data_IF_254273960336
#
_entry.id   IF_254273960336
#
_cell.length_a   1.000
_cell.length_b   1.000
_cell.length_c   1.000
_cell.angle_alpha   90.00
_cell.angle_beta   90.00
_cell.angle_gamma   90.00
#
_symmetry.space_group_name_H-M   'P 1'
#
loop_
_entity.id
_entity.type
_entity.pdbx_description
1 polymer ?
#
# COMPACT_ATOMS: atom_id res chain seq x y z
N UNK A 1 21.95 -7.18 8.07
CA UNK A 1 20.82 -7.91 8.65
C UNK A 1 21.37 -8.39 9.66
N UNK A 2 20.83 -7.36 11.03
CA UNK A 2 21.33 -7.60 12.29
C UNK A 2 20.67 -6.82 13.51
N UNK A 3 19.96 -6.65 13.73
CA UNK A 3 18.97 -5.97 15.33
C UNK A 3 18.22 -7.18 15.88
N UNK A 4 18.61 -7.73 16.61
CA UNK A 4 17.33 -8.51 17.17
C UNK A 4 16.18 -8.02 17.45
N UNK A 5 15.76 -6.56 17.73
CA UNK A 5 15.08 -5.82 18.10
C UNK A 5 13.25 -5.85 17.63
N UNK A 6 13.80 -5.45 16.07
CA UNK A 6 12.42 -5.10 15.28
C UNK A 6 12.34 -6.18 14.43
N UNK A 7 12.38 -7.58 14.69
CA UNK A 7 11.85 -8.47 13.50
C UNK A 7 10.89 -8.65 13.45
N UNK A 8 9.93 -8.69 14.70
CA UNK A 8 8.71 -8.68 14.63
C UNK A 8 7.82 -7.30 14.04
N UNK A 9 8.26 -6.47 14.52
CA UNK A 9 7.65 -5.44 13.76
C UNK A 9 8.08 -5.47 12.04
N UNK A 10 9.07 -5.33 12.27
CA UNK A 10 9.39 -5.53 9.80
C UNK A 10 8.45 -6.48 9.42
N UNK A 11 8.20 -7.81 10.26
CA UNK A 11 7.65 -8.35 9.85
C UNK A 11 5.97 -8.13 9.78
N UNK A 12 5.32 -7.32 10.84
CA UNK A 12 3.97 -7.26 11.11
C UNK A 12 3.99 -5.69 9.97
N UNK A 13 4.91 -5.19 9.61
CA UNK A 13 5.15 -4.04 9.27
C UNK A 13 4.53 -4.62 7.12
N UNK A 14 5.64 -5.16 7.08
CA UNK A 14 5.37 -5.83 5.66
C UNK A 14 4.05 -6.07 5.68
N UNK A 15 3.64 -7.36 6.06
CA UNK A 15 2.56 -8.11 6.27
C UNK A 15 1.29 -7.01 6.22
N UNK A 16 1.00 -6.09 6.95
CA UNK A 16 -0.06 -4.79 6.72
C UNK A 16 -0.07 -4.18 5.79
N UNK A 17 1.12 -3.98 5.09
CA UNK A 17 1.28 -3.44 3.97
C UNK A 17 0.75 -4.32 2.61
N UNK A 18 1.23 -5.26 2.72
CA UNK A 18 0.87 -6.24 1.59
C UNK A 18 -0.93 -6.44 1.49
N UNK A 19 -1.45 -6.62 2.58
CA UNK A 19 -3.04 -6.69 3.01
C UNK A 19 -3.74 -5.81 2.98
N UNK A 20 -2.84 -4.61 2.90
CA UNK A 20 -3.78 -2.96 2.08
C UNK A 20 -3.50 -3.04 0.96
N UNK A 21 -2.24 -2.77 -0.18
CA UNK A 21 -1.86 -3.77 -1.16
C UNK A 21 -3.26 -4.52 -1.90
N UNK A 22 -3.06 -5.28 -1.58
CA UNK A 22 -3.90 -6.86 -2.19
C UNK A 22 -5.41 -6.29 -2.28
N UNK A 23 -5.97 -5.67 -0.85
CA UNK A 23 -7.33 -5.10 -0.94
C UNK A 23 -7.35 -4.22 -1.91
N UNK A 24 -6.75 -2.89 -1.82
CA UNK A 24 -7.01 -2.01 -3.00
C UNK A 24 -6.77 -2.34 -4.02
N UNK A 25 -6.33 -3.45 -4.81
CA UNK A 25 -6.37 -4.19 -5.76
C UNK A 25 -7.56 -4.79 -6.38
N UNK A 26 -7.67 -5.58 -5.22
CA UNK A 26 -9.37 -6.42 -5.37
C UNK A 26 -10.62 -5.34 -5.62
N UNK A 27 -10.40 -4.21 -4.78
CA UNK A 27 -11.11 -3.70 -4.83
C UNK A 27 -11.38 -2.77 -6.37
N UNK A 28 -10.19 -2.66 -6.66
CA UNK A 28 -10.14 -1.27 -7.97
C UNK A 28 -10.72 -2.55 -9.52
N UNK A 29 -10.01 -3.74 -8.97
CA UNK A 29 -10.63 -5.05 -10.60
C UNK A 29 -12.14 -5.09 -10.03
N UNK A 30 -12.71 -4.98 -9.13
CA UNK A 30 -13.88 -5.32 -9.01
C UNK A 30 -14.52 -3.81 -8.88
N UNK A 31 -14.32 -2.86 -9.71
CA UNK A 31 -14.64 -1.14 -9.04
C UNK A 31 -15.77 -0.76 -7.69
N UNK A 32 -15.60 -1.65 -6.51
CA UNK A 32 -15.75 -0.95 -5.49
C UNK A 32 -14.95 -0.50 -4.33
N UNK A 33 -14.34 0.01 -4.57
CA UNK A 33 -13.91 1.33 -3.36
C UNK A 33 -14.28 1.54 -2.42
N UNK A 34 -13.93 1.20 -1.45
CA UNK A 34 -14.81 1.51 0.13
C UNK A 34 -14.11 3.22 0.06
N UNK A 35 -14.61 4.17 0.45
CA UNK A 35 -13.98 5.87 0.29
C UNK A 35 -13.50 5.71 1.41
N UNK A 36 -14.39 5.76 2.90
CA UNK A 36 -13.96 6.03 4.11
C UNK A 36 -13.10 4.90 4.66
N UNK A 37 -12.46 3.65 3.83
CA UNK A 37 -11.27 3.02 4.74
C UNK A 37 -10.08 3.42 3.36
N UNK A 38 -10.45 3.77 1.87
CA UNK A 38 -9.21 4.60 1.32
C UNK A 38 -8.80 5.66 2.23
N UNK A 39 -9.61 6.48 2.59
CA UNK A 39 -9.04 8.03 3.68
C UNK A 39 -8.23 7.78 4.49
N UNK A 40 -8.84 6.90 5.29
CA UNK A 40 -7.77 6.49 6.42
C UNK A 40 -6.68 5.69 5.91
N UNK A 41 -6.27 5.13 4.61
CA UNK A 41 -4.86 4.51 4.35
C UNK A 41 -4.44 6.02 4.08
N UNK A 42 -4.45 6.77 3.61
CA UNK A 42 -4.23 8.29 2.84
C UNK A 42 -3.89 8.89 3.81
N UNK A 43 -3.85 8.69 5.08
CA UNK A 43 -3.43 9.51 6.35
C UNK A 43 -2.46 8.18 6.99
N UNK A 44 -2.59 6.65 7.13
CA UNK A 44 -1.97 6.12 7.80
C UNK A 44 -0.50 5.53 7.27
N UNK A 45 -0.80 5.71 5.63
CA UNK A 45 0.46 5.39 4.87
C UNK A 45 1.20 6.55 3.89
N UNK A 46 1.47 7.91 4.61
CA UNK A 46 1.31 9.16 3.47
C UNK A 46 2.51 9.84 3.38
N UNK A 47 3.70 8.69 3.09
CA UNK A 47 4.84 9.22 2.83
C UNK A 47 5.26 9.69 2.24
N UNK A 48 4.68 9.66 0.82
CA UNK A 48 4.60 9.99 -0.37
C UNK A 48 3.01 10.65 -1.19
N UNK A 49 2.97 12.26 -0.19
CA UNK A 49 1.45 12.65 -0.54
C UNK A 49 1.31 13.30 -2.15
N UNK A 50 2.24 13.27 -2.76
CA UNK A 50 2.38 13.53 -4.42
C UNK A 50 2.77 12.47 -5.20
N UNK A 51 2.80 11.50 -4.96
CA UNK A 51 3.21 10.20 -5.43
C UNK A 51 2.53 9.99 -7.17
N UNK A 52 3.11 10.04 -8.20
CA UNK A 52 2.53 9.94 -9.15
C UNK A 52 2.36 8.02 -9.77
N UNK A 53 1.22 7.20 -9.54
CA UNK A 53 1.77 6.41 -10.15
C UNK A 53 1.65 5.81 -11.39
N UNK A 54 1.48 6.81 -12.23
CA UNK A 54 2.33 6.38 -13.62
C UNK A 54 3.77 6.22 -14.04
N UNK A 55 4.29 6.21 -13.31
CA UNK A 55 5.41 5.86 -13.16
C UNK A 55 5.77 4.80 -13.71
N UNK A 56 4.69 3.84 -13.08
CA UNK A 56 4.93 2.31 -13.32
C UNK A 56 4.49 2.06 -14.81
N UNK A 57 4.13 2.95 -15.74
CA UNK A 57 3.19 3.10 -16.93
C UNK A 57 4.42 2.38 -17.80
N UNK A 58 4.30 0.86 -18.33
CA UNK A 58 5.12 0.63 -19.59
C UNK A 58 5.49 1.53 -20.49
N UNK A 59 6.40 1.89 -20.75
CA UNK A 59 7.26 2.27 -22.41
C UNK A 59 6.93 1.41 -23.78
N UNK A 60 5.13 1.29 -23.86
CA UNK A 60 5.20 0.74 -25.32
C UNK A 60 3.35 1.20 -25.48
N UNK A 61 3.08 1.57 -26.32
CA UNK A 61 1.64 1.83 -27.80
C UNK A 61 2.11 0.89 -28.36
#
# INVERSE_FOLDING_TARGET
>A
MSTGTMVSYAVRRTRSHLMRFNKLYEDILQGKIDSGWLEKLEVIDNIFPQINYRVYKPLFH
#
